data_IF_245775493605
#
_entry.id   IF_245775493605
#
_cell.length_a   1.000
_cell.length_b   1.000
_cell.length_c   1.000
_cell.angle_alpha   90.00
_cell.angle_beta   90.00
_cell.angle_gamma   90.00
#
_symmetry.space_group_name_H-M   'P 1'
#
loop_
_entity.id
_entity.type
_entity.pdbx_description
1 polymer ?
#
# COMPACT_ATOMS: atom_id res chain seq x y z
N UNK A 1 -22.54 -4.78 -22.68
CA UNK A 1 -21.58 -3.79 -23.53
C UNK A 1 -21.68 -2.31 -22.60
N UNK A 2 -22.44 -2.35 -21.56
CA UNK A 2 -22.48 -1.42 -20.67
C UNK A 2 -21.71 -1.13 -19.39
N UNK A 3 -21.48 -2.45 -19.06
CA UNK A 3 -20.89 -2.74 -17.98
C UNK A 3 -19.19 -2.48 -18.04
N UNK A 4 -18.69 -2.37 -19.15
CA UNK A 4 -16.80 -2.63 -19.88
C UNK A 4 -17.05 -0.91 -20.13
N UNK A 5 -17.28 -0.18 -20.26
CA UNK A 5 -17.44 1.50 -20.50
C UNK A 5 -17.46 2.64 -19.13
N UNK A 6 -17.96 1.82 -18.24
CA UNK A 6 -18.08 1.97 -16.65
C UNK A 6 -17.16 2.01 -15.93
N UNK A 7 -15.46 0.97 -16.47
CA UNK A 7 -14.92 0.42 -15.35
C UNK A 7 -13.52 1.67 -15.40
N UNK A 8 -13.50 2.53 -14.84
CA UNK A 8 -12.75 3.68 -14.80
C UNK A 8 -11.18 3.58 -13.14
N UNK A 9 -11.99 3.17 -12.27
CA UNK A 9 -11.00 3.17 -11.19
C UNK A 9 -10.39 2.01 -10.30
N UNK A 10 -11.22 0.70 -11.13
CA UNK A 10 -11.23 -0.51 -10.58
C UNK A 10 -9.64 -1.21 -10.76
N UNK A 11 -9.13 -0.96 -12.13
CA UNK A 11 -8.03 -1.20 -12.25
C UNK A 11 -6.59 -0.57 -11.90
N UNK A 12 -6.81 0.36 -11.19
CA UNK A 12 -5.88 1.27 -10.29
C UNK A 12 -5.92 0.83 -8.84
N UNK A 13 -7.29 0.57 -8.45
CA UNK A 13 -7.48 -0.09 -7.21
C UNK A 13 -6.60 -1.51 -7.07
N UNK A 14 -6.65 -2.56 -8.26
CA UNK A 14 -6.14 -3.81 -8.14
C UNK A 14 -4.82 -3.73 -8.05
N UNK A 15 -4.13 -2.60 -9.09
CA UNK A 15 -2.65 -2.38 -9.24
C UNK A 15 -1.88 -2.00 -7.81
N UNK A 16 -2.73 -0.83 -7.34
CA UNK A 16 -2.39 -0.41 -5.51
C UNK A 16 -2.47 -1.65 -4.43
N UNK A 17 -3.50 -2.38 -4.99
CA UNK A 17 -3.46 -3.67 -3.85
C UNK A 17 -2.85 -4.43 -3.63
N UNK A 18 -2.42 -5.08 -5.20
CA UNK A 18 -1.32 -5.99 -5.55
C UNK A 18 0.13 -5.32 -4.86
N UNK A 19 0.15 -3.96 -5.42
CA UNK A 19 1.34 -3.36 -5.19
C UNK A 19 1.69 -3.97 -3.40
N UNK A 20 0.68 -3.23 -2.98
CA UNK A 20 0.49 -3.22 -1.38
C UNK A 20 0.91 -4.66 -0.65
N UNK A 21 0.53 -5.38 -1.22
CA UNK A 21 0.68 -7.11 -0.64
C UNK A 21 1.57 -7.59 -1.22
N UNK A 22 2.27 -6.74 -2.34
CA UNK A 22 3.60 -7.75 -2.68
C UNK A 22 4.78 -6.91 -1.59
N UNK A 23 4.61 -5.55 -1.09
CA UNK A 23 5.38 -4.53 -0.30
C UNK A 23 5.30 -5.50 1.12
N UNK A 24 4.11 -5.79 1.57
CA UNK A 24 3.80 -6.76 2.98
C UNK A 24 4.54 -7.67 3.20
N UNK A 25 4.74 -8.81 1.80
CA UNK A 25 5.07 -10.17 1.90
C UNK A 25 6.80 -9.50 2.14
N UNK A 26 8.05 -8.91 1.12
CA UNK A 26 8.77 -8.67 0.98
C UNK A 26 9.45 -7.82 2.16
N UNK A 27 8.83 -6.86 3.05
CA UNK A 27 8.94 -5.89 4.14
C UNK A 27 9.19 -7.04 5.55
N UNK A 28 7.90 -7.79 5.75
CA UNK A 28 8.04 -8.71 6.64
C UNK A 28 9.22 -9.84 6.63
N UNK A 29 9.66 -10.01 5.47
CA UNK A 29 10.36 -11.27 5.13
C UNK A 29 12.17 -10.60 5.42
N UNK A 30 12.05 -9.12 5.02
CA UNK A 30 13.12 -8.07 4.64
C UNK A 30 13.73 -8.27 6.56
N UNK A 31 12.53 -8.10 7.44
CA UNK A 31 12.40 -7.65 9.34
C UNK A 31 12.94 -8.90 9.73
N UNK A 32 12.34 -10.06 9.46
CA UNK A 32 12.80 -11.44 9.47
C UNK A 32 14.19 -11.18 9.10
N UNK A 33 14.79 -11.43 7.91
CA UNK A 33 16.38 -11.90 7.89
C UNK A 33 16.72 -11.00 8.26
N UNK A 34 16.74 -9.65 8.72
CA UNK A 34 17.75 -8.49 9.13
C UNK A 34 17.76 -8.44 10.68
N UNK A 35 16.26 -8.96 11.71
CA UNK A 35 16.47 -9.12 12.88
C UNK A 35 17.43 -10.50 12.69
N UNK A 36 17.30 -11.59 12.23
CA UNK A 36 17.72 -13.44 12.37
C UNK A 36 19.78 -12.80 12.33
N UNK A 37 20.11 -12.17 11.52
CA UNK A 37 21.29 -11.68 10.87
C UNK A 37 21.86 -10.54 11.96
N UNK A 38 21.60 -9.22 11.38
CA UNK A 38 21.80 -8.12 12.54
C UNK A 38 21.84 -7.92 13.45
N UNK A 39 20.51 -8.63 14.41
CA UNK A 39 20.32 -8.54 16.03
C UNK A 39 20.63 -9.51 16.94
N UNK A 40 20.54 -10.97 15.97
CA UNK A 40 20.77 -11.54 16.87
C UNK A 40 22.19 -12.67 16.44
N UNK A 41 22.79 -11.98 15.00
CA UNK A 41 23.95 -12.13 14.64
C UNK A 41 23.88 -13.86 14.55
N UNK A 42 22.81 -14.63 13.90
CA UNK A 42 22.79 -15.82 13.84
C UNK A 42 23.76 -16.09 12.09
N UNK A 43 23.99 -17.40 11.91
CA UNK A 43 24.26 -18.00 10.28
C UNK A 43 22.91 -17.93 9.63
N UNK A 44 23.55 -17.65 8.59
CA UNK A 44 22.50 -17.38 7.22
C UNK A 44 21.77 -19.20 7.21
N UNK A 45 22.76 -19.98 7.52
CA UNK A 45 22.29 -21.31 7.28
C UNK A 45 21.53 -21.87 8.33
N UNK A 46 20.91 -20.52 9.71
CA UNK A 46 20.18 -20.79 10.88
C UNK A 46 19.23 -19.92 10.22
N UNK A 47 19.28 -18.67 9.63
CA UNK A 47 18.04 -17.76 9.11
C UNK A 47 17.54 -18.16 8.11
N UNK A 48 17.51 -19.23 6.91
CA UNK A 48 17.35 -19.96 5.36
C UNK A 48 16.13 -20.65 6.05
N UNK A 49 16.76 -21.67 7.35
CA UNK A 49 15.98 -22.82 8.10
C UNK A 49 15.15 -22.79 8.86
N UNK A 50 15.07 -21.34 9.15
CA UNK A 50 14.30 -20.74 10.47
C UNK A 50 12.83 -21.73 10.50
N UNK A 51 12.19 -22.04 9.01
CA UNK A 51 10.76 -22.55 9.11
C UNK A 51 10.91 -23.39 8.68
N UNK A 52 11.86 -24.42 8.56
CA UNK A 52 11.86 -25.34 7.83
C UNK A 52 12.77 -26.75 8.57
N UNK A 53 13.22 -26.53 10.07
CA UNK A 53 13.77 -27.51 10.84
C UNK A 53 13.45 -26.87 12.33
N UNK A 54 12.88 -28.40 12.95
CA UNK A 54 12.17 -28.11 14.51
C UNK A 54 13.35 -27.73 15.61
N UNK A 55 14.66 -28.02 15.20
CA UNK A 55 15.84 -28.10 15.72
C UNK A 55 16.08 -26.49 16.32
N UNK A 56 15.84 -25.28 15.16
CA UNK A 56 15.57 -23.96 15.69
C UNK A 56 14.71 -23.37 16.32
N UNK A 57 13.67 -23.99 16.94
CA UNK A 57 12.26 -23.28 17.52
C UNK A 57 12.81 -22.41 18.17
N UNK A 58 13.94 -22.58 18.90
CA UNK A 58 14.12 -21.19 20.32
C UNK A 58 14.41 -20.35 19.39
N UNK A 59 15.13 -20.05 18.22
CA UNK A 59 15.99 -18.95 17.18
C UNK A 59 14.68 -18.16 16.44
N UNK A 60 14.07 -19.28 16.28
CA UNK A 60 12.70 -18.91 15.44
C UNK A 60 11.90 -17.76 16.78
N UNK A 61 11.60 -18.48 17.81
CA UNK A 61 10.79 -17.87 18.93
C UNK A 61 11.18 -16.31 18.97
N UNK A 62 12.93 -16.20 19.40
CA UNK A 62 13.33 -15.14 19.22
C UNK A 62 12.72 -14.14 18.05
N UNK A 63 13.58 -14.31 16.55
CA UNK A 63 13.66 -14.04 15.85
C UNK A 63 11.61 -13.21 15.63
N UNK A 64 10.73 -14.19 15.87
CA UNK A 64 9.18 -13.70 16.06
C UNK A 64 8.53 -13.09 16.86
N UNK A 65 9.28 -13.07 18.14
CA UNK A 65 9.43 -11.92 19.16
C UNK A 65 9.76 -10.78 18.71
N UNK A 66 10.39 -10.32 18.03
CA UNK A 66 10.86 -9.20 17.80
C UNK A 66 10.47 -8.34 16.19
N UNK A 67 9.91 -9.81 15.60
CA UNK A 67 8.70 -9.30 14.24
C UNK A 67 7.65 -8.63 14.96
N UNK A 68 7.09 -9.05 16.11
CA UNK A 68 5.71 -8.76 16.70
C UNK A 68 6.16 -7.42 17.26
N UNK A 69 7.33 -7.32 17.79
CA UNK A 69 7.61 -6.01 18.43
C UNK A 69 7.34 -5.09 17.15
N UNK A 70 8.47 -5.00 16.12
CA UNK A 70 8.63 -4.22 15.11
C UNK A 70 7.35 -4.20 14.46
N UNK A 71 6.51 -5.15 14.15
CA UNK A 71 5.34 -4.81 13.39
C UNK A 71 4.04 -3.97 14.14
N UNK A 72 4.04 -4.26 16.02
CA UNK A 72 3.34 -3.15 16.58
C UNK A 72 3.68 -1.94 16.43
N UNK A 73 5.01 -1.33 16.77
CA UNK A 73 5.35 -0.37 16.01
C UNK A 73 4.79 0.45 14.77
N UNK A 74 5.28 -0.62 14.27
CA UNK A 74 4.58 -0.09 12.37
C UNK A 74 3.45 0.47 12.41
N UNK A 75 2.52 -0.78 13.29
CA UNK A 75 1.14 -0.68 13.57
C UNK A 75 0.65 0.67 14.10
N UNK A 76 1.31 1.16 15.02
CA UNK A 76 1.31 2.55 15.64
C UNK A 76 1.23 3.61 14.97
N UNK A 77 2.57 3.38 14.04
CA UNK A 77 3.02 4.45 12.92
C UNK A 77 2.46 4.92 11.53
N UNK A 78 1.52 4.01 11.53
CA UNK A 78 0.39 3.67 10.34
C UNK A 78 -1.13 3.69 10.36
N UNK A 79 -1.36 3.70 11.77
CA UNK A 79 -2.81 3.71 12.12
C UNK A 79 -2.75 5.58 12.76
N UNK A 80 -1.70 6.23 14.22
CA UNK A 80 -2.00 7.18 14.66
C UNK A 80 -1.84 8.83 13.38
N UNK A 81 -0.67 8.04 13.00
CA UNK A 81 -0.60 9.14 12.05
C UNK A 81 -1.56 9.42 10.57
N UNK A 82 -2.20 8.64 9.98
CA UNK A 82 -3.15 8.85 9.12
C UNK A 82 -5.07 8.80 10.14
N UNK A 83 -4.96 8.43 10.79
CA UNK A 83 -6.30 9.34 12.16
C UNK A 83 -5.88 10.73 12.34
N UNK A 84 -5.13 11.12 12.09
CA UNK A 84 -5.11 12.44 12.48
C UNK A 84 -5.14 13.31 11.47
N UNK A 85 -4.43 13.01 10.38
CA UNK A 85 -4.72 13.31 9.17
C UNK A 85 -5.41 13.13 8.08
N UNK A 86 -6.23 12.05 8.02
CA UNK A 86 -8.09 12.13 8.04
C UNK A 86 -8.29 13.27 8.16
N UNK A 87 -8.67 14.03 9.30
CA UNK A 87 -9.24 15.27 9.41
C UNK A 87 -9.07 16.25 8.77
N UNK A 88 -8.34 16.38 8.47
CA UNK A 88 -7.73 17.42 7.45
C UNK A 88 -7.57 16.54 5.70
N UNK A 89 -7.87 15.74 5.75
CA UNK A 89 -7.97 15.40 3.67
C UNK A 89 -8.90 15.45 3.81
N UNK A 90 -10.16 15.05 4.91
CA UNK A 90 -11.56 15.07 4.73
C UNK A 90 -12.10 16.34 4.57
N UNK A 91 -11.72 17.65 5.04
CA UNK A 91 -12.11 19.09 4.67
C UNK A 91 -11.13 19.66 3.24
N UNK A 92 -10.51 18.85 3.07
CA UNK A 92 -9.30 19.17 2.30
C UNK A 92 -10.14 18.43 0.57
N UNK A 93 -10.81 17.30 0.60
CA UNK A 93 -11.21 16.93 0.05
C UNK A 93 -12.38 17.83 -0.59
N UNK A 94 -13.49 17.91 0.27
CA UNK A 94 -14.16 19.17 0.02
C UNK A 94 -14.08 19.89 -0.95
N UNK A 95 -12.83 20.72 -0.50
CA UNK A 95 -12.83 21.99 -0.75
C UNK A 95 -12.14 22.09 -2.24
N UNK A 96 -10.99 21.09 -2.69
CA UNK A 96 -10.33 20.95 -3.55
C UNK A 96 -10.42 20.11 -4.57
N UNK A 97 -11.81 19.28 -4.39
CA UNK A 97 -11.80 17.88 -5.08
C UNK A 97 -10.97 16.64 -4.75
N UNK A 98 -11.12 15.52 -5.21
CA UNK A 98 -10.82 14.47 -5.05
C UNK A 98 -9.74 14.09 -5.18
N UNK A 99 -8.90 14.54 -6.48
CA UNK A 99 -8.04 14.42 -7.52
C UNK A 99 -6.66 14.96 -6.87
N UNK A 100 -6.33 16.21 -6.13
CA UNK A 100 -5.61 15.88 -5.97
C UNK A 100 -4.76 15.05 -4.55
N UNK A 101 -5.95 14.58 -3.57
CA UNK A 101 -5.76 13.58 -2.71
C UNK A 101 -5.41 12.00 -3.45
N UNK A 102 -5.92 11.61 -4.65
CA UNK A 102 -4.76 10.36 -5.31
C UNK A 102 -3.45 10.97 -5.81
N UNK A 103 -3.22 11.82 -6.22
CA UNK A 103 -2.02 12.00 -6.51
C UNK A 103 -1.05 12.28 -5.71
N UNK A 104 -1.25 12.91 -4.57
CA UNK A 104 -0.73 12.58 -3.28
C UNK A 104 -0.47 11.87 -2.59
N UNK A 105 -1.16 10.46 -2.80
CA UNK A 105 -1.10 9.05 -2.15
C UNK A 105 -0.64 8.55 -3.38
N UNK A 106 -0.27 8.40 -4.15
CA UNK A 106 0.34 7.51 -5.37
C UNK A 106 2.13 8.31 -5.30
N UNK A 107 1.88 9.67 -5.14
CA UNK A 107 3.24 10.08 -4.98
C UNK A 107 3.92 10.03 -3.88
N UNK A 108 3.51 9.93 -2.59
CA UNK A 108 4.47 9.61 -1.40
C UNK A 108 3.92 8.33 -1.13
N UNK A 109 3.35 7.34 -1.78
CA UNK A 109 3.37 5.68 -2.03
C UNK A 109 4.96 5.39 -3.03
N UNK A 110 4.86 6.19 -3.87
CA UNK A 110 6.32 6.32 -4.97
C UNK A 110 7.98 6.37 -3.52
N UNK A 111 7.50 7.66 -3.08
CA UNK A 111 8.64 7.89 -2.54
C UNK A 111 8.75 6.81 -1.29
N UNK A 112 7.87 6.31 -0.47
CA UNK A 112 8.04 5.02 0.76
C UNK A 112 8.32 3.88 -0.47
N UNK A 113 8.45 3.48 -1.52
CA UNK A 113 8.93 2.20 -2.15
C UNK A 113 10.40 2.67 -2.78
N UNK A 114 10.55 3.60 -2.72
CA UNK A 114 11.95 3.65 -3.31
C UNK A 114 12.71 4.07 -2.07
N UNK A 115 12.26 4.52 -0.87
CA UNK A 115 12.86 4.61 0.76
C UNK A 115 13.54 3.20 1.08
N UNK A 116 11.98 2.15 0.91
CA UNK A 116 12.50 1.04 1.03
C UNK A 116 13.09 0.17 0.40
N UNK A 117 13.39 0.31 -0.77
CA UNK A 117 14.83 -0.23 -1.94
C UNK A 117 15.75 0.38 -1.69
N UNK A 118 15.92 1.67 -1.10
CA UNK A 118 17.14 1.88 -0.35
C UNK A 118 18.03 0.75 0.55
N UNK A 119 16.60 0.83 1.62
CA UNK A 119 17.03 -0.21 2.85
C UNK A 119 17.05 -1.77 2.47
N UNK A 120 17.06 -2.29 1.38
CA UNK A 120 16.71 -3.22 0.88
C UNK A 120 17.78 -3.78 0.08
N UNK A 121 18.72 -2.26 -0.21
CA UNK A 121 19.82 -2.44 -1.06
C UNK A 121 21.00 -2.24 0.09
N UNK A 122 20.70 -1.47 0.81
CA UNK A 122 21.99 -1.30 1.97
C UNK A 122 21.47 -2.53 3.00
N UNK A 123 21.65 -3.73 3.41
CA UNK A 123 21.01 -4.44 3.68
C UNK A 123 21.21 -4.31 5.46
N UNK A 124 23.13 -4.30 5.06
CA UNK A 124 23.15 -4.09 6.94
C UNK A 124 22.99 -2.61 7.79
N UNK A 125 21.64 -1.73 7.16
CA UNK A 125 21.53 -1.05 7.78
C UNK A 125 20.21 -1.66 8.92
N UNK A 126 19.65 -0.74 9.99
CA UNK A 126 19.02 -0.81 11.08
C UNK A 126 17.66 -0.98 10.84
N UNK A 127 17.42 -2.13 10.83
CA UNK A 127 15.70 -1.91 10.64
C UNK A 127 14.62 -1.26 11.00
N UNK A 128 15.11 -0.38 11.79
CA UNK A 128 13.87 0.98 12.62
C UNK A 128 14.08 1.77 11.13
N UNK A 129 15.29 1.83 10.02
CA UNK A 129 14.93 3.14 9.03
C UNK A 129 13.69 2.34 7.85
N UNK A 130 13.28 1.01 8.61
CA UNK A 130 11.91 0.71 7.82
C UNK A 130 10.85 1.40 8.11
N UNK A 131 10.94 1.59 9.54
CA UNK A 131 10.03 2.89 9.94
C UNK A 131 10.16 4.27 9.27
N UNK A 132 11.27 4.36 9.43
CA UNK A 132 11.22 5.85 8.66
C UNK A 132 10.55 5.78 7.58
N UNK A 133 10.81 5.24 6.61
CA UNK A 133 10.62 5.01 5.03
C UNK A 133 8.91 5.22 5.47
N UNK A 134 7.89 4.50 6.17
CA UNK A 134 6.27 4.52 6.21
C UNK A 134 5.57 6.04 6.23
N UNK A 135 6.82 6.64 6.66
CA UNK A 135 6.48 8.31 6.89
C UNK A 135 5.66 8.75 5.86
N UNK A 136 5.86 8.98 5.03
CA UNK A 136 6.03 9.59 3.61
C UNK A 136 4.52 9.02 3.47
N UNK A 137 4.22 8.16 2.84
CA UNK A 137 2.67 7.46 2.83
C UNK A 137 1.83 8.04 3.53
N UNK A 138 1.86 7.70 5.38
CA UNK A 138 1.09 7.92 6.11
C UNK A 138 0.49 9.50 6.36
N UNK A 139 1.76 10.45 6.00
CA UNK A 139 1.20 11.52 6.26
C UNK A 139 0.72 11.73 5.11
N UNK A 140 0.64 11.60 4.13
CA UNK A 140 -0.53 11.45 2.95
C UNK A 140 -2.57 10.92 3.40
N UNK A 141 -2.25 10.32 4.96
CA UNK A 141 -3.33 9.47 5.46
C UNK A 141 -3.11 7.98 4.94
N UNK A 142 -1.87 7.32 4.13
CA UNK A 142 -1.95 5.74 4.49
C UNK A 142 -3.26 5.66 3.50
N UNK A 143 -3.08 4.18 3.86
CA UNK A 143 -3.90 3.39 3.16
C UNK A 143 -5.51 3.67 3.27
N UNK A 144 -5.82 4.22 4.22
CA UNK A 144 -7.17 4.54 4.61
C UNK A 144 -7.38 5.38 4.14
N UNK A 145 -6.64 6.70 3.40
CA UNK A 145 -7.07 7.75 2.51
C UNK A 145 -7.40 7.57 1.29
N UNK A 146 -6.57 6.32 0.88
CA UNK A 146 -6.45 5.67 -0.46
C UNK A 146 -8.75 5.51 -0.35
N UNK A 147 -8.51 4.39 0.15
CA UNK A 147 -9.58 3.51 0.95
C UNK A 147 -10.74 4.55 0.78
N UNK A 148 -11.08 5.47 1.67
CA UNK A 148 -11.68 6.47 1.86
C UNK A 148 -12.13 7.66 0.53
N UNK A 149 -11.29 7.95 -0.39
CA UNK A 149 -11.10 8.55 -1.82
C UNK A 149 -11.52 7.65 -2.67
N UNK A 150 -11.27 6.47 -2.96
CA UNK A 150 -11.79 5.22 -4.07
C UNK A 150 -13.27 5.20 -3.66
N UNK A 151 -13.92 4.21 -2.48
CA UNK A 151 -14.73 4.34 -2.24
C UNK A 151 -16.24 5.57 -2.58
N UNK A 152 -15.51 7.07 -1.89
CA UNK A 152 -15.73 8.13 -2.11
C UNK A 152 -16.47 8.31 -3.75
N UNK A 153 -15.36 8.28 -4.39
CA UNK A 153 -15.14 8.80 -5.50
C UNK A 153 -16.48 7.57 -6.66
N UNK A 154 -16.34 6.34 -6.02
CA UNK A 154 -17.31 4.90 -6.40
C UNK A 154 -19.09 5.61 -6.48
N UNK A 155 -18.88 6.03 -4.81
CA UNK A 155 -20.21 6.69 -4.91
C UNK A 155 -20.67 8.23 -5.63
N UNK A 156 -19.88 8.51 -5.90
CA UNK A 156 -20.19 9.79 -6.54
C UNK A 156 -20.30 9.50 -7.91
N UNK A 157 -19.77 8.51 -8.75
CA UNK A 157 -19.91 8.24 -10.17
C UNK A 157 -21.09 7.15 -10.57
N UNK A 158 -21.70 6.58 -8.94
CA UNK A 158 -22.31 5.40 -9.13
C UNK A 158 -23.80 6.02 -9.07
N UNK A 159 -24.89 5.00 -10.06
CA UNK A 159 -26.18 5.22 -9.96
C UNK A 159 -25.92 4.72 -8.62
N UNK A 160 -27.43 4.95 -8.09
CA UNK A 160 -27.94 4.63 -6.66
C UNK A 160 -28.37 2.65 -6.68
N UNK A 161 -28.75 2.29 -8.11
CA UNK A 161 -29.50 0.77 -8.16
C UNK A 161 -27.92 0.12 -8.36
N UNK A 162 -26.86 0.85 -9.03
CA UNK A 162 -25.47 0.62 -9.14
C UNK A 162 -24.24 -0.17 -8.39
N UNK A 163 -25.18 0.78 -7.27
CA UNK A 163 -23.77 1.02 -6.33
C UNK A 163 -23.04 -0.36 -5.46
N UNK A 164 -24.69 -0.76 -5.21
CA UNK A 164 -23.97 -2.61 -4.69
C UNK A 164 -23.00 -3.10 -5.11
N UNK A 165 -23.61 -3.23 -6.54
CA UNK A 165 -22.43 -4.04 -7.62
C UNK A 165 -21.27 -3.12 -7.47
N UNK A 166 -21.14 -2.33 -7.97
CA UNK A 166 -19.88 -2.08 -8.38
C UNK A 166 -18.91 -1.76 -7.00
N UNK A 167 -19.29 -1.70 -5.24
CA UNK A 167 -18.71 -1.99 -4.43
C UNK A 167 -17.88 -3.13 -3.70
N UNK A 168 -18.79 -4.31 -4.24
CA UNK A 168 -18.93 -6.12 -4.78
C UNK A 168 -17.82 -5.89 -5.72
N UNK A 169 -18.27 -5.17 -6.83
CA UNK A 169 -16.15 -5.08 -7.57
C UNK A 169 -15.05 -4.81 -6.87
N UNK A 170 -15.41 -4.08 -6.05
CA UNK A 170 -14.00 -3.48 -5.35
C UNK A 170 -13.28 -4.83 -4.49
N UNK A 171 -14.31 -5.08 -3.80
CA UNK A 171 -14.40 -6.18 -2.74
C UNK A 171 -13.63 -7.61 -3.60
N UNK A 172 -14.28 -8.09 -4.40
CA UNK A 172 -13.97 -9.47 -5.43
C UNK A 172 -12.07 -8.89 -5.84
N UNK A 173 -12.23 -7.67 -6.41
CA UNK A 173 -10.43 -7.14 -6.55
C UNK A 173 -9.39 -7.10 -5.14
N UNK A 174 -10.12 -7.17 -4.40
CA UNK A 174 -9.57 -7.36 -2.80
C UNK A 174 -8.94 -8.74 -2.51
N UNK A 175 -10.08 -9.22 -2.52
CA UNK A 175 -10.12 -10.69 -2.22
C UNK A 175 -9.32 -11.25 -3.56
N UNK A 176 -9.25 -10.97 -4.42
CA UNK A 176 -8.30 -11.83 -5.69
C UNK A 176 -6.64 -11.32 -5.67
N UNK A 177 -7.02 -10.09 -5.32
CA UNK A 177 -5.23 -9.49 -5.47
C UNK A 177 -4.49 -9.69 -4.65
N UNK A 178 -5.17 -10.26 -2.81
CA UNK A 178 -4.30 -10.34 -2.07
C UNK A 178 -3.69 -11.82 -1.86
N UNK A 179 -3.94 -12.57 -2.45
CA UNK A 179 -3.01 -14.22 -2.88
C UNK A 179 -2.51 -14.06 -3.63
N UNK A 180 -2.69 -13.61 -5.13
CA UNK A 180 -2.25 -13.52 -6.29
C UNK A 180 -0.99 -12.62 -5.98
N UNK A 181 -1.18 -11.64 -4.78
CA UNK A 181 0.15 -11.03 -4.68
C UNK A 181 1.13 -11.50 -3.83
N UNK A 182 0.39 -12.40 -2.79
CA UNK A 182 1.29 -13.30 -2.04
C UNK A 182 1.92 -14.24 -2.76
N UNK A 183 1.45 -15.23 -3.72
CA UNK A 183 2.43 -15.98 -4.55
C UNK A 183 3.23 -15.35 -5.57
N UNK A 184 3.07 -14.17 -6.03
CA UNK A 184 3.91 -13.38 -6.98
C UNK A 184 5.39 -13.38 -6.20
N UNK A 185 4.62 -12.58 -5.07
CA UNK A 185 5.95 -11.83 -4.18
C UNK A 185 6.67 -12.87 -3.33
N UNK A 186 6.17 -13.88 -3.59
CA UNK A 186 7.15 -14.93 -2.61
C UNK A 186 8.42 -15.32 -4.32
N UNK A 187 7.53 -15.87 -5.53
CA UNK A 187 8.30 -16.15 -6.68
C UNK A 187 9.29 -14.83 -6.79
N UNK A 188 9.02 -13.76 -6.88
CA UNK A 188 9.89 -12.39 -7.42
C UNK A 188 11.17 -12.37 -6.12
N UNK A 189 10.21 -12.88 -5.20
CA UNK A 189 11.26 -12.72 -3.93
C UNK A 189 12.49 -14.14 -3.58
N UNK A 190 11.92 -14.78 -4.11
CA UNK A 190 12.98 -15.87 -4.15
C UNK A 190 14.01 -16.14 -5.26
N UNK A 191 13.59 -15.76 -6.37
CA UNK A 191 14.22 -15.88 -7.83
C UNK A 191 15.54 -14.28 -8.00
N UNK A 192 14.51 -13.35 -8.14
CA UNK A 192 15.10 -11.90 -7.69
C UNK A 192 15.54 -11.20 -6.50
N UNK A 193 15.29 -11.21 -5.20
CA UNK A 193 15.48 -11.16 -4.26
C UNK A 193 14.89 -9.82 -3.88
N UNK A 194 15.03 -8.86 -2.56
CA UNK A 194 14.18 -8.00 -2.20
C UNK A 194 13.58 -6.46 -3.44
N UNK A 195 14.92 -6.23 -3.73
CA UNK A 195 15.38 -5.17 -4.41
C UNK A 195 14.26 -5.15 -5.86
N UNK A 196 13.91 -6.71 -6.42
CA UNK A 196 13.16 -6.25 -7.19
C UNK A 196 11.52 -6.52 -6.93
N UNK A 197 11.45 -6.50 -5.58
CA UNK A 197 10.00 -6.52 -5.47
C UNK A 197 9.76 -5.18 -5.39
N UNK A 198 10.25 -4.24 -4.64
CA UNK A 198 9.93 -3.23 -4.41
C UNK A 198 9.92 -2.60 -5.81
N UNK A 199 11.04 -3.05 -6.57
CA UNK A 199 11.43 -2.41 -8.00
C UNK A 199 9.92 -2.26 -8.96
N UNK A 200 9.15 -3.57 -8.88
CA UNK A 200 7.81 -3.65 -9.55
C UNK A 200 6.72 -2.86 -8.94
N UNK A 201 6.70 -3.39 -7.28
CA UNK A 201 5.78 -2.33 -6.59
C UNK A 201 6.04 -0.74 -7.60
N UNK A 202 7.48 -0.11 -7.33
CA UNK A 202 7.87 1.22 -7.63
C UNK A 202 7.02 1.35 -8.91
N UNK A 203 7.49 0.44 -9.49
CA UNK A 203 6.83 0.52 -11.51
C UNK A 203 5.45 0.87 -11.81
N UNK A 204 4.92 -0.19 -10.85
CA UNK A 204 3.25 -0.42 -10.99
C UNK A 204 2.42 1.26 -10.91
N UNK A 205 3.10 1.45 -9.44
CA UNK A 205 2.91 3.18 -8.82
C UNK A 205 3.08 4.33 -10.35
N UNK A 206 4.32 4.08 -10.45
CA UNK A 206 4.86 5.01 -11.62
C UNK A 206 4.31 4.93 -12.89
N UNK A 207 3.67 3.59 -13.26
CA UNK A 207 2.94 3.79 -14.18
C UNK A 207 1.36 4.27 -14.17
N UNK A 208 1.17 4.27 -13.26
CA UNK A 208 -0.36 4.63 -12.55
C UNK A 208 -0.11 6.61 -12.76
N UNK A 209 0.80 7.06 -12.50
CA UNK A 209 0.98 8.30 -12.39
C UNK A 209 1.63 8.95 -13.61
N UNK A 210 2.09 7.59 -14.66
CA UNK A 210 2.73 8.39 -16.07
C UNK A 210 0.95 8.06 -16.76
N UNK A 211 0.11 6.87 -16.53
CA UNK A 211 -0.77 6.90 -17.54
C UNK A 211 -1.62 8.04 -17.32
N UNK A 212 -1.94 8.92 -16.43
CA UNK A 212 -2.33 9.82 -15.83
C UNK A 212 -4.20 9.13 -16.12
N UNK A 213 -3.91 8.47 -14.66
CA UNK A 213 -5.42 8.04 -14.02
C UNK A 213 -6.49 8.72 -15.13
N UNK A 214 -7.39 8.46 -16.30
CA UNK A 214 -7.97 9.40 -16.91
C UNK A 214 -9.69 9.20 -16.10
N UNK A 215 -9.15 9.02 -14.77
CA UNK A 215 -10.52 9.56 -13.85
C UNK A 215 -11.15 10.95 -14.55
N UNK A 216 -11.96 10.56 -15.42
CA UNK A 216 -12.98 11.58 -15.63
C UNK A 216 -13.84 11.96 -14.54
N UNK A 217 -13.29 12.25 -13.75
CA UNK A 217 -13.90 13.33 -12.24
C UNK A 217 -15.25 14.32 -13.25
N UNK A 218 -16.37 14.34 -13.27
CA UNK A 218 -16.76 15.14 -13.51
C UNK A 218 -16.67 16.52 -12.43
N UNK A 219 -16.14 17.70 -13.44
CA UNK A 219 -15.62 18.78 -12.69
C UNK A 219 -17.32 18.97 -11.76
N UNK A 220 -16.74 18.76 -10.48
CA UNK A 220 -18.45 19.45 -9.67
C UNK A 220 -18.59 20.77 -9.88
N UNK A 221 -19.33 20.98 -10.76
CA UNK A 221 -20.20 22.57 -11.24
C UNK A 221 -20.67 22.97 -9.56
N UNK A 222 -19.71 23.59 -9.34
CA UNK A 222 -20.37 23.99 -7.95
C UNK A 222 -20.51 25.73 -7.98
N UNK A 223 -19.85 25.84 -9.24
CA UNK A 223 -20.28 27.49 -9.92
C UNK A 223 -21.23 27.78 -10.34
N UNK A 224 -22.01 26.89 -10.91
CA UNK A 224 -23.43 27.23 -11.46
C UNK A 224 -24.75 26.85 -10.30
N UNK A 225 -23.99 26.90 -9.07
CA UNK A 225 -25.38 26.78 -7.86
C UNK A 225 -25.56 27.75 -7.33
N UNK A 226 -24.34 28.45 -7.38
CA UNK A 226 -24.44 30.18 -6.87
C UNK A 226 -24.81 31.49 -7.84
N UNK A 227 -25.29 30.77 -8.86
CA UNK A 227 -26.11 31.88 -10.06
C UNK A 227 -27.81 31.48 -10.13
N UNK A 228 -28.01 30.46 -9.39
CA UNK A 228 -29.55 30.45 -9.38
C UNK A 228 -29.92 30.68 -8.02
N UNK A 229 -29.89 31.20 -7.47
CA UNK A 229 -30.47 31.97 -5.82
C UNK A 229 -30.20 33.30 -6.08
N UNK A 230 -30.83 33.96 -6.82
CA UNK A 230 -30.70 35.34 -6.57
C UNK A 230 -32.71 35.34 -7.45
#
# INVERSE_FOLDING_TARGET
QRILSNITIEPAFFVITFASGLDNIASEQMVIWKSCINDFNFTENICENLNNDTLYETEKGLVTDELTHFNFIKTLVTSIVPFFMAFYLGAWADIFGRKPIFYLFLTTYALEQAAVMVCAYYFDSPKEWLLLSYIPRNLAGGMAAWSLSVNAFLSDISAPEDRAFRFGMLSLVTILATPLSAQAGKYILQYFGYVSVFATTLGGIVWLLGTRVRVRMPLSDHSNAAHQGL
#
